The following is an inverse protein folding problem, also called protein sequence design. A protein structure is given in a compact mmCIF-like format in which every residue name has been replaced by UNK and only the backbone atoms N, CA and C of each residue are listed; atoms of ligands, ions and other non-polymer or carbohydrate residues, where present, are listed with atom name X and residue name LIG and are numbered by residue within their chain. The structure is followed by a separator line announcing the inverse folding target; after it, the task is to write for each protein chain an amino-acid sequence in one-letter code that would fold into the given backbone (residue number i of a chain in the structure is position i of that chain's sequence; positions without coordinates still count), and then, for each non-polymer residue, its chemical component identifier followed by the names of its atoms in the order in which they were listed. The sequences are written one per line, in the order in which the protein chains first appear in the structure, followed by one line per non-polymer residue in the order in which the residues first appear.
data_IF_062555990218
#
_entry.id   IF_062555990218
#
_cell.length_a   1.000
_cell.length_b   1.000
_cell.length_c   1.000
_cell.angle_alpha   90.00
_cell.angle_beta   90.00
_cell.angle_gamma   90.00
#
_symmetry.space_group_name_H-M   'P 1'
#
loop_
_entity.id
_entity.type
_entity.pdbx_description
1 polymer ?
#
# COMPACT_ATOMS: atom_id res chain seq x y z
N UNK A 1 10.33 -43.70 3.98
CA UNK A 1 10.24 -42.83 5.30
C UNK A 1 10.45 -43.28 6.18
N UNK A 2 10.73 -43.54 7.41
CA UNK A 2 10.89 -43.83 8.78
C UNK A 2 9.45 -43.75 9.27
N UNK A 3 8.13 -44.56 9.49
CA UNK A 3 7.23 -44.25 10.26
C UNK A 3 7.54 -44.12 11.96
N UNK A 4 8.00 -43.40 12.31
CA UNK A 4 8.11 -43.45 13.75
C UNK A 4 6.57 -42.82 14.68
N UNK A 5 5.91 -43.35 14.71
CA UNK A 5 4.15 -43.20 15.62
C UNK A 5 4.11 -41.88 16.38
N UNK A 6 4.60 -41.21 15.10
CA UNK A 6 3.33 -39.54 15.42
C UNK A 6 1.71 -39.78 16.12
N UNK A 7 2.22 -39.79 17.16
CA UNK A 7 0.97 -39.44 17.66
C UNK A 7 0.20 -38.01 17.62
N UNK A 8 -0.70 -37.55 17.28
CA UNK A 8 -1.34 -36.14 16.96
C UNK A 8 -0.71 -35.30 18.00
N UNK A 9 -0.31 -34.25 17.21
CA UNK A 9 0.18 -33.27 17.95
C UNK A 9 0.98 -32.29 17.61
N UNK A 10 1.39 -30.73 18.07
CA UNK A 10 2.29 -30.06 17.55
C UNK A 10 3.19 -30.51 17.58
N UNK A 11 4.20 -30.29 16.94
CA UNK A 11 5.75 -30.41 17.01
C UNK A 11 6.24 -30.69 15.60
N UNK A 12 7.72 -31.01 15.20
CA UNK A 12 8.60 -30.82 14.49
C UNK A 12 8.42 -31.66 14.16
N UNK A 13 8.71 -31.73 12.54
CA UNK A 13 9.10 -33.21 11.47
C UNK A 13 10.05 -32.98 11.08
N UNK A 14 10.81 -34.13 10.65
CA UNK A 14 12.42 -34.25 10.29
C UNK A 14 12.50 -35.30 9.25
N UNK A 15 13.29 -34.66 8.31
CA UNK A 15 13.37 -35.62 7.22
C UNK A 15 14.86 -36.16 7.40
N UNK A 16 15.46 -37.27 8.16
CA UNK A 16 16.71 -37.47 8.66
C UNK A 16 16.94 -36.27 9.74
N UNK A 17 18.52 -35.25 9.24
CA UNK A 17 18.70 -34.94 10.31
C UNK A 17 18.26 -33.46 10.15
N UNK A 18 17.16 -32.96 9.27
CA UNK A 18 16.56 -31.94 8.54
C UNK A 18 15.39 -31.68 9.21
N UNK A 19 15.01 -30.88 10.13
CA UNK A 19 13.85 -30.09 10.18
C UNK A 19 12.75 -29.70 8.90
N UNK A 20 11.89 -30.22 8.53
CA UNK A 20 11.11 -29.87 7.22
C UNK A 20 9.70 -29.37 7.23
N UNK A 21 9.05 -29.18 8.56
CA UNK A 21 7.62 -28.93 8.92
C UNK A 21 7.48 -29.02 10.25
N UNK A 22 6.98 -27.70 10.66
CA UNK A 22 6.71 -27.65 11.88
C UNK A 22 4.65 -27.83 12.23
N UNK A 23 4.44 -28.54 13.32
CA UNK A 23 2.67 -28.95 13.20
C UNK A 23 2.42 -28.23 14.32
N UNK A 24 1.38 -26.83 14.52
CA UNK A 24 0.58 -26.64 15.24
C UNK A 24 -0.68 -27.28 15.42
N UNK A 25 -1.01 -28.42 15.74
CA UNK A 25 -2.60 -28.85 15.90
C UNK A 25 -3.02 -28.48 17.21
N UNK A 26 -2.70 -28.12 18.00
CA UNK A 26 -3.72 -27.61 19.41
C UNK A 26 -5.39 -27.32 19.02
N UNK A 27 -5.42 -26.19 17.93
CA UNK A 27 -7.25 -26.27 17.80
C UNK A 27 -7.89 -27.17 16.64
N UNK A 28 -6.71 -28.15 16.34
CA UNK A 28 -7.13 -29.61 14.87
C UNK A 28 -6.70 -30.41 15.35
N UNK A 29 -6.35 -31.14 14.43
CA UNK A 29 -5.88 -32.54 14.12
C UNK A 29 -4.85 -32.61 13.36
N UNK A 30 -3.58 -33.18 13.47
CA UNK A 30 -2.72 -33.55 12.66
C UNK A 30 -1.72 -35.46 12.78
N UNK A 31 -2.92 -36.31 12.12
CA UNK A 31 -2.63 -37.96 12.40
C UNK A 31 -2.26 -38.59 11.45
N UNK A 32 -1.10 -39.17 11.28
CA UNK A 32 -1.25 -40.73 10.44
C UNK A 32 -2.15 -41.15 11.01
N UNK A 33 -2.78 -41.81 9.76
CA UNK A 33 -3.29 -43.23 9.83
C UNK A 33 -2.44 -44.69 9.69
N UNK A 34 -2.35 -45.38 10.62
CA UNK A 34 -1.87 -46.95 10.44
C UNK A 34 -2.48 -47.73 9.67
N UNK A 35 -3.41 -47.44 9.59
CA UNK A 35 -4.95 -48.49 8.05
C UNK A 35 -3.74 -49.04 6.69
N UNK A 36 -2.52 -48.42 6.96
CA UNK A 36 -1.80 -48.98 5.20
C UNK A 36 -1.87 -47.79 4.27
N UNK A 37 -2.50 -46.84 4.66
CA UNK A 37 -3.09 -45.91 3.47
C UNK A 37 -2.24 -44.87 3.28
N UNK A 38 -1.27 -44.57 4.04
CA UNK A 38 -0.36 -43.76 3.92
C UNK A 38 -0.56 -42.41 3.87
N UNK A 39 -1.43 -41.85 4.52
CA UNK A 39 -2.57 -40.87 4.74
C UNK A 39 -2.31 -40.15 5.95
N UNK A 40 -2.28 -38.71 6.16
CA UNK A 40 -2.51 -37.94 7.54
C UNK A 40 -3.74 -37.04 7.64
N UNK A 41 -4.84 -37.66 8.45
CA UNK A 41 -5.99 -36.96 8.39
C UNK A 41 -5.71 -35.83 9.33
N UNK A 42 -5.83 -34.74 8.78
CA UNK A 42 -5.64 -33.23 8.91
C UNK A 42 -7.37 -32.69 9.28
N UNK A 43 -7.38 -31.50 10.57
CA UNK A 43 -8.35 -30.94 10.63
C UNK A 43 -8.44 -29.36 10.44
N UNK A 44 -9.31 -29.02 10.11
CA UNK A 44 -9.39 -27.62 10.72
C UNK A 44 -9.04 -26.71 11.50
N UNK A 45 -8.56 -25.90 11.63
CA UNK A 45 -7.52 -25.13 12.46
C UNK A 45 -6.09 -25.70 12.87
N UNK A 46 -5.63 -26.96 12.07
CA UNK A 46 -4.17 -27.27 11.75
C UNK A 46 -3.41 -26.01 11.36
N UNK A 47 -2.30 -26.28 11.71
CA UNK A 47 -1.29 -25.21 10.99
C UNK A 47 0.20 -26.06 10.84
N UNK A 48 -0.03 -25.87 9.77
CA UNK A 48 1.28 -26.44 9.12
C UNK A 48 2.35 -25.55 8.29
N UNK A 49 3.75 -25.02 9.40
CA UNK A 49 4.62 -24.13 9.41
C UNK A 49 5.57 -25.02 8.77
N UNK A 50 6.32 -24.23 7.35
CA UNK A 50 7.40 -24.83 6.12
C UNK A 50 8.11 -24.13 5.81
N UNK A 51 9.24 -24.03 5.36
CA UNK A 51 10.13 -22.93 5.35
C UNK A 51 9.66 -22.63 3.98
N UNK A 52 9.80 -21.06 4.08
CA UNK A 52 9.80 -20.80 2.50
C UNK A 52 11.08 -19.90 2.01
N UNK A 53 11.28 -19.84 0.82
CA UNK A 53 12.52 -19.02 0.49
C UNK A 53 12.33 -18.28 -1.08
N UNK A 54 12.92 -17.12 -1.70
CA UNK A 54 12.47 -16.67 -3.24
C UNK A 54 11.12 -15.92 -2.95
N UNK A 55 10.76 -15.70 -4.25
CA UNK A 55 9.45 -14.88 -4.82
C UNK A 55 8.03 -15.41 -5.02
N UNK A 56 8.19 -17.24 -4.90
CA UNK A 56 7.28 -17.76 -5.31
C UNK A 56 7.36 -18.98 -4.73
N UNK A 57 6.00 -19.34 -4.22
CA UNK A 57 5.93 -20.81 -3.78
C UNK A 57 5.10 -21.80 -5.06
N UNK A 58 5.18 -23.03 -5.65
CA UNK A 58 4.77 -23.90 -5.46
C UNK A 58 4.10 -25.04 -4.55
N UNK A 59 3.03 -25.36 -4.44
CA UNK A 59 2.68 -26.22 -3.49
C UNK A 59 2.14 -27.36 -4.14
N UNK A 60 2.05 -28.62 -3.59
CA UNK A 60 1.52 -29.59 -4.39
C UNK A 60 1.06 -30.90 -3.16
N UNK A 61 0.19 -30.92 -3.13
CA UNK A 61 -0.52 -32.16 -2.24
C UNK A 61 -1.36 -32.67 -3.55
N UNK A 62 -1.37 -34.13 -2.48
CA UNK A 62 -3.16 -35.13 -2.78
C UNK A 62 -3.88 -34.53 -1.48
N UNK A 63 -4.67 -34.43 -1.71
CA UNK A 63 -6.16 -34.14 -0.85
C UNK A 63 -7.33 -35.03 -1.65
N UNK A 64 -7.86 -35.61 -0.41
CA UNK A 64 -9.19 -36.46 -0.11
C UNK A 64 -10.35 -35.35 -0.83
N UNK A 65 -11.58 -36.09 -1.67
CA UNK A 65 -12.25 -35.08 -2.82
C UNK A 65 -13.08 -34.32 -1.78
N UNK A 66 -13.53 -34.64 -0.59
CA UNK A 66 -14.08 -34.41 0.63
C UNK A 66 -13.88 -32.45 0.07
N UNK A 67 -12.94 -31.99 -0.33
CA UNK A 67 -12.75 -30.74 -0.01
C UNK A 67 -13.10 -29.52 -1.39
N UNK A 68 -13.36 -30.56 -2.29
CA UNK A 68 -13.75 -30.57 -4.18
C UNK A 68 -13.57 -31.39 -5.44
N UNK A 69 -13.44 -31.13 -6.12
CA UNK A 69 -12.95 -31.67 -7.81
C UNK A 69 -12.59 -30.91 -8.43
N UNK A 70 -12.45 -29.36 -8.64
CA UNK A 70 -12.49 -28.54 -9.69
C UNK A 70 -11.83 -27.58 -8.48
N UNK A 71 -10.93 -26.42 -9.22
CA UNK A 71 -10.01 -25.61 -9.00
C UNK A 71 -10.57 -24.66 -7.81
N UNK A 72 -12.08 -24.15 -8.00
CA UNK A 72 -12.12 -23.33 -7.25
C UNK A 72 -13.25 -23.62 -6.04
N UNK A 73 -13.71 -24.57 -6.18
CA UNK A 73 -13.45 -25.58 -4.45
C UNK A 73 -12.55 -25.96 -4.05
N UNK A 74 -11.35 -26.26 -4.53
CA UNK A 74 -10.32 -27.01 -4.17
C UNK A 74 -9.39 -25.65 -3.08
N UNK A 75 -9.58 -24.33 -3.97
CA UNK A 75 -9.25 -22.88 -3.32
C UNK A 75 -10.11 -22.57 -2.27
N UNK A 76 -11.34 -22.86 -2.80
CA UNK A 76 -11.73 -22.19 -1.72
C UNK A 76 -11.94 -22.99 0.04
N UNK A 77 -11.60 -24.62 0.04
CA UNK A 77 -12.00 -25.40 0.58
C UNK A 77 -11.21 -25.93 1.27
N UNK A 78 -9.58 -26.24 0.97
CA UNK A 78 -8.68 -26.77 1.33
C UNK A 78 -7.73 -26.25 2.50
N UNK A 79 -6.75 -24.90 2.07
CA UNK A 79 -6.08 -24.42 2.80
C UNK A 79 -5.98 -22.67 2.50
N UNK A 80 -5.35 -21.68 3.67
CA UNK A 80 -4.96 -20.68 3.63
C UNK A 80 -3.48 -20.86 3.61
N UNK A 81 -2.67 -19.82 2.83
CA UNK A 81 -1.37 -19.60 3.51
C UNK A 81 -0.92 -18.15 4.01
N UNK A 82 -0.30 -18.23 4.78
CA UNK A 82 0.06 -16.88 5.73
C UNK A 82 1.43 -16.61 5.68
N UNK A 83 2.12 -15.63 5.52
CA UNK A 83 3.57 -15.34 5.67
C UNK A 83 4.40 -15.15 7.40
N UNK A 84 5.63 -14.90 7.18
CA UNK A 84 6.04 -14.83 8.31
C UNK A 84 5.36 -13.22 9.41
N UNK A 85 5.14 -12.75 8.06
CA UNK A 85 4.71 -10.84 8.49
C UNK A 85 3.14 -11.29 9.11
N UNK A 86 2.53 -12.72 8.77
CA UNK A 86 1.35 -12.26 9.32
C UNK A 86 0.43 -12.18 8.64
N UNK A 87 0.29 -11.90 6.95
CA UNK A 87 -0.54 -11.09 5.78
C UNK A 87 -0.98 -12.62 5.34
N UNK A 88 -1.75 -12.49 4.85
CA UNK A 88 -2.73 -13.84 3.90
C UNK A 88 -2.03 -13.56 2.63
N UNK A 89 -1.41 -14.36 2.24
CA UNK A 89 -1.05 -14.63 0.21
C UNK A 89 -1.89 -14.66 -0.22
N UNK A 90 -2.22 -13.82 -1.42
CA UNK A 90 -3.21 -14.18 -2.59
C UNK A 90 -2.36 -16.16 -3.02
N UNK A 91 -3.86 -17.03 -2.90
CA UNK A 91 -3.22 -18.24 -3.65
C UNK A 91 -3.55 -18.47 -4.85
N UNK A 92 -3.38 -19.25 -6.27
CA UNK A 92 -4.17 -19.55 -6.86
C UNK A 92 -4.01 -21.31 -6.79
N UNK A 93 -5.04 -21.84 -7.44
CA UNK A 93 -4.88 -23.33 -7.49
C UNK A 93 -4.33 -23.40 -9.09
N UNK A 94 -3.64 -23.71 -9.64
CA UNK A 94 -2.71 -23.97 -11.09
C UNK A 94 -3.17 -25.08 -11.71
N UNK A 95 -3.66 -26.23 -10.59
CA UNK A 95 -3.91 -27.79 -11.19
C UNK A 95 -4.75 -28.29 -10.29
N UNK A 96 -5.59 -29.16 -10.56
CA UNK A 96 -6.40 -30.08 -10.02
C UNK A 96 -6.56 -31.27 -10.89
N UNK A 97 -5.75 -31.98 -10.44
CA UNK A 97 -6.26 -33.21 -11.52
C UNK A 97 -6.63 -34.85 -10.38
N UNK A 98 -7.61 -35.53 -11.02
CA UNK A 98 -8.07 -36.72 -10.60
C UNK A 98 -6.71 -38.21 -10.47
N UNK A 99 -6.58 -38.25 -9.17
CA UNK A 99 -5.65 -38.73 -9.00
C UNK A 99 -5.66 -40.34 -8.91
N UNK A 100 -5.14 -41.45 -9.18
CA UNK A 100 -4.83 -42.75 -9.63
C UNK A 100 -5.93 -43.53 -8.44
N UNK A 101 -6.27 -42.97 -7.36
CA UNK A 101 -6.91 -43.51 -6.06
C UNK A 101 -7.96 -42.51 -6.21
N UNK A 102 -9.02 -43.03 -6.53
CA UNK A 102 -10.82 -42.28 -7.08
C UNK A 102 -11.30 -41.40 -5.63
N UNK A 103 -10.41 -41.39 -4.60
CA UNK A 103 -11.09 -41.00 -3.41
C UNK A 103 -10.05 -39.73 -3.73
N UNK A 104 -9.11 -39.24 -3.96
CA UNK A 104 -8.21 -37.99 -4.23
C UNK A 104 -8.25 -36.89 -5.76
N UNK A 105 -7.84 -36.26 -5.51
CA UNK A 105 -7.25 -35.13 -6.25
C UNK A 105 -5.56 -34.68 -6.09
N UNK A 106 -4.96 -34.58 -7.13
CA UNK A 106 -3.82 -33.99 -6.89
C UNK A 106 -3.90 -32.46 -7.71
N UNK A 107 -3.13 -32.26 -6.44
CA UNK A 107 -3.71 -30.71 -6.67
C UNK A 107 -2.03 -29.61 -6.92
N UNK A 108 -2.11 -28.57 -7.16
CA UNK A 108 -0.73 -27.40 -7.57
C UNK A 108 -1.20 -26.37 -6.69
N UNK A 109 -0.77 -25.10 -6.22
CA UNK A 109 -1.52 -24.08 -5.29
C UNK A 109 0.18 -23.39 -5.87
N UNK A 110 -0.35 -22.28 -5.75
CA UNK A 110 0.98 -21.01 -6.58
C UNK A 110 0.35 -19.61 -5.61
N UNK A 111 1.54 -19.08 -4.88
CA UNK A 111 1.36 -17.87 -4.22
C UNK A 111 2.73 -17.09 -4.55
N UNK A 112 2.07 -15.88 -4.21
CA UNK A 112 3.96 -15.11 -4.33
C UNK A 112 4.10 -14.54 -2.62
N UNK A 113 5.57 -14.36 -2.65
CA UNK A 113 6.30 -14.10 -1.58
C UNK A 113 7.03 -12.87 -1.61
N UNK A 114 7.06 -12.50 -0.38
CA UNK A 114 7.60 -11.15 -0.24
C UNK A 114 9.53 -11.14 -0.78
N UNK A 115 9.64 -12.55 -1.03
CA UNK A 115 11.33 -12.36 -0.84
C UNK A 115 11.89 -13.01 0.28
N UNK A 116 11.42 -12.39 1.46
CA UNK A 116 12.02 -12.70 3.11
C UNK A 116 11.27 -13.12 3.71
N UNK A 117 10.38 -14.18 3.33
CA UNK A 117 9.37 -14.71 3.34
C UNK A 117 10.09 -15.49 4.95
N UNK A 118 11.09 -16.59 4.83
CA UNK A 118 12.01 -17.09 5.84
C UNK A 118 10.93 -18.50 6.08
N UNK A 119 9.33 -18.22 6.72
CA UNK A 119 8.76 -19.68 6.79
C UNK A 119 7.13 -18.88 5.91
N UNK A 120 6.23 -20.07 5.70
CA UNK A 120 5.31 -20.02 5.56
C UNK A 120 3.97 -20.71 6.24
N UNK A 121 2.89 -20.51 6.98
CA UNK A 121 1.77 -21.11 7.56
C UNK A 121 0.69 -21.64 6.74
N UNK A 122 0.66 -22.77 6.29
CA UNK A 122 -0.90 -23.37 6.10
C UNK A 122 -1.77 -23.66 7.12
N UNK A 123 -2.90 -22.85 6.68
CA UNK A 123 -3.86 -23.14 7.52
C UNK A 123 -4.77 -23.50 7.28
N UNK A 124 -5.51 -24.80 7.97
CA UNK A 124 -5.93 -25.97 7.43
C UNK A 124 -7.64 -25.88 7.69
N UNK A 125 -8.50 -25.43 6.28
CA UNK A 125 -9.75 -24.94 6.43
C UNK A 125 -10.86 -26.01 6.51
N UNK A 126 -10.30 -26.84 5.91
CA UNK A 126 -11.87 -28.13 6.24
C UNK A 126 -10.70 -29.94 6.59
N UNK A 127 -12.13 -30.31 7.65
CA UNK A 127 -11.11 -31.98 7.76
C UNK A 127 -11.27 -32.55 6.51
N UNK A 128 -9.87 -32.81 6.54
CA UNK A 128 -9.45 -33.60 5.23
C UNK A 128 -8.10 -34.49 5.79
N UNK A 129 -8.49 -35.56 4.67
CA UNK A 129 -6.98 -36.19 4.60
C UNK A 129 -6.56 -35.81 3.60
N UNK A 130 -4.88 -35.69 3.48
CA UNK A 130 -3.90 -35.36 2.99
C UNK A 130 -2.29 -36.77 2.58
N UNK A 131 -1.92 -36.75 1.45
CA UNK A 131 -0.92 -37.02 1.08
C UNK A 131 0.36 -36.47 0.32
N UNK A 132 1.62 -36.67 -0.01
CA UNK A 132 2.65 -35.80 -0.45
C UNK A 132 2.18 -34.52 -0.43
N UNK A 133 2.83 -33.55 0.32
CA UNK A 133 3.04 -32.29 0.66
C UNK A 133 4.18 -31.86 0.14
N UNK A 134 4.40 -31.21 -1.19
CA UNK A 134 5.68 -30.57 -1.16
C UNK A 134 5.64 -29.21 -1.34
N UNK A 135 6.70 -28.08 -1.46
CA UNK A 135 6.69 -27.21 -1.93
C UNK A 135 8.23 -26.95 -2.12
N UNK A 136 7.92 -25.98 -3.65
CA UNK A 136 9.19 -25.71 -4.15
C UNK A 136 8.75 -24.17 -4.09
N UNK A 137 10.33 -23.64 -3.80
CA UNK A 137 10.18 -22.23 -3.69
C UNK A 137 10.70 -21.45 -4.87
N UNK A 138 10.56 -20.58 -5.29
CA UNK A 138 11.28 -19.89 -6.53
C UNK A 138 11.55 -18.56 -6.70
N UNK A 139 12.82 -18.47 -7.04
CA UNK A 139 13.38 -17.15 -7.07
C UNK A 139 12.92 -16.56 -8.67
N UNK A 140 12.53 -15.62 -8.53
CA UNK A 140 11.82 -14.89 -10.09
C UNK A 140 13.17 -13.79 -10.30
N UNK A 141 13.30 -13.52 -12.02
CA UNK A 141 13.67 -12.92 -12.03
C UNK A 141 13.60 -11.16 -11.41
N UNK A 142 14.71 -10.48 -11.44
CA UNK A 142 14.50 -9.23 -11.47
C UNK A 142 14.69 -8.14 -11.92
N UNK A 143 13.43 -7.02 -11.73
CA UNK A 143 13.98 -5.84 -12.86
C UNK A 143 13.75 -4.59 -11.39
N UNK A 144 14.35 -3.47 -12.32
CA UNK A 144 14.66 -2.17 -10.96
C UNK A 144 13.75 -0.80 -11.63
N UNK A 145 13.06 -0.65 -10.87
CA UNK A 145 12.41 0.69 -11.29
C UNK A 145 13.16 1.45 -10.46
N UNK A 146 13.55 3.19 -11.03
CA UNK A 146 14.52 3.74 -9.96
C UNK A 146 14.13 5.09 -11.13
N UNK A 147 14.75 6.44 -9.97
CA UNK A 147 14.48 7.37 -10.83
C UNK A 147 14.68 8.33 -9.94
N UNK A 148 14.05 9.99 -9.97
CA UNK A 148 14.71 10.38 -9.13
C UNK A 148 13.33 10.71 -8.64
N UNK A 149 13.26 11.68 -7.15
CA UNK A 149 12.19 12.23 -6.48
C UNK A 149 12.49 13.78 -6.81
N UNK A 150 11.33 14.48 -6.48
CA UNK A 150 11.50 16.02 -6.69
C UNK A 150 10.48 16.59 -5.84
N UNK A 151 10.62 17.36 -5.26
CA UNK A 151 10.03 18.31 -4.42
C UNK A 151 9.89 19.73 -4.24
N UNK A 152 8.64 20.63 -4.04
CA UNK A 152 9.24 21.74 -3.23
C UNK A 152 9.59 22.03 -2.39
N UNK A 153 8.53 21.48 -1.10
CA UNK A 153 8.92 21.11 0.12
C UNK A 153 10.06 20.50 0.61
N UNK A 154 10.60 19.98 2.10
CA UNK A 154 11.26 19.27 2.22
C UNK A 154 10.73 17.38 2.15
N UNK A 155 12.12 17.23 1.98
CA UNK A 155 11.60 15.47 1.99
C UNK A 155 11.98 14.22 2.95
N UNK A 156 11.37 14.19 3.65
CA UNK A 156 11.34 13.26 4.89
C UNK A 156 12.20 12.51 4.66
N UNK A 157 13.35 12.36 6.16
CA UNK A 157 14.48 11.14 5.36
C UNK A 157 14.11 9.94 5.87
N UNK A 158 12.67 9.56 6.45
CA UNK A 158 12.17 8.13 6.92
C UNK A 158 10.99 8.18 6.05
N UNK A 159 11.11 8.88 4.52
CA UNK A 159 10.06 8.54 3.54
C UNK A 159 10.55 7.43 2.35
N UNK A 160 9.70 6.87 2.11
CA UNK A 160 10.32 5.40 1.21
C UNK A 160 9.38 5.87 0.37
N UNK A 161 9.11 5.49 -1.02
CA UNK A 161 8.65 4.27 -2.18
C UNK A 161 8.57 3.42 -2.46
N UNK A 162 7.38 2.89 -2.21
CA UNK A 162 6.40 1.99 -2.43
C UNK A 162 5.79 1.85 -3.57
N UNK A 163 6.13 0.22 -4.32
CA UNK A 163 5.40 -0.49 -5.56
C UNK A 163 5.12 -0.93 -4.78
N UNK A 164 3.40 -1.22 -5.67
CA UNK A 164 2.52 -2.19 -5.26
C UNK A 164 2.20 -3.64 -6.44
N UNK A 165 2.42 -4.36 -6.22
CA UNK A 165 2.08 -5.34 -7.34
C UNK A 165 0.68 -5.16 -7.52
N UNK A 166 -0.26 -4.78 -8.34
CA UNK A 166 -2.01 -5.05 -8.66
C UNK A 166 -2.51 -6.37 -8.00
N UNK A 167 -1.91 -7.33 -9.25
CA UNK A 167 -2.10 -8.68 -8.87
C UNK A 167 -1.86 -9.82 -7.50
N UNK A 168 -0.68 -9.19 -6.87
CA UNK A 168 -0.74 -9.94 -5.91
C UNK A 168 -0.89 -9.43 -4.62
N UNK A 169 -1.04 -7.71 -4.81
CA UNK A 169 -0.75 -6.91 -3.48
C UNK A 169 0.12 -6.95 -2.78
N UNK A 170 1.09 -7.68 -2.99
CA UNK A 170 2.58 -7.38 -2.58
C UNK A 170 3.51 -6.21 -2.96
N UNK A 171 3.90 -5.66 -1.39
CA UNK A 171 4.54 -4.54 -1.49
C UNK A 171 6.27 -4.66 -1.64
N UNK A 172 6.73 -3.76 -2.61
CA UNK A 172 8.39 -3.27 -2.54
C UNK A 172 9.02 -1.74 -2.11
N UNK A 173 9.94 -1.92 -1.23
CA UNK A 173 10.15 -0.49 -1.05
C UNK A 173 11.41 0.10 -1.49
N UNK A 174 11.53 0.67 -1.28
CA UNK A 174 13.14 1.74 -1.34
C UNK A 174 13.28 3.13 -0.13
N UNK A 175 13.91 3.10 0.43
CA UNK A 175 14.51 4.13 1.08
C UNK A 175 15.05 5.60 0.08
N UNK A 176 14.50 6.71 0.31
CA UNK A 176 14.68 7.84 -0.81
C UNK A 176 16.22 8.59 -0.32
N UNK A 177 17.24 8.52 -1.31
CA UNK A 177 18.46 8.94 -0.28
C UNK A 177 18.22 10.56 -1.13
N UNK A 178 18.11 11.33 -0.27
CA UNK A 178 17.96 12.44 -0.27
C UNK A 178 19.41 13.23 -0.20
N UNK A 179 19.17 14.10 -1.32
CA UNK A 179 20.50 15.00 -1.70
C UNK A 179 20.31 16.50 -0.29
N UNK A 180 21.60 17.43 -0.28
CA UNK A 180 21.81 18.46 0.78
C UNK A 180 20.82 19.41 0.71
N UNK A 181 20.05 19.61 -0.77
CA UNK A 181 18.98 20.58 -0.94
C UNK A 181 17.59 20.43 0.03
N UNK A 182 17.48 19.04 0.47
CA UNK A 182 16.40 18.66 1.22
C UNK A 182 15.50 17.98 0.04
N UNK A 183 15.16 18.56 -1.22
CA UNK A 183 13.98 19.00 -1.99
C UNK A 183 14.08 17.40 -3.12
N UNK A 184 14.96 17.35 -2.84
CA UNK A 184 15.40 15.92 -4.04
C UNK A 184 15.91 14.66 -3.59
N UNK A 185 15.56 13.62 -4.04
CA UNK A 185 16.61 12.41 -4.01
C UNK A 185 16.60 11.58 -5.22
N UNK A 186 16.54 10.16 -4.65
CA UNK A 186 16.81 9.01 -5.73
C UNK A 186 16.31 7.79 -4.84
N UNK A 187 15.89 6.91 -5.82
CA UNK A 187 15.38 5.81 -5.37
C UNK A 187 15.65 4.26 -6.15
N UNK A 188 15.54 3.70 -5.87
CA UNK A 188 15.66 1.61 -6.59
C UNK A 188 15.27 0.74 -5.67
N UNK A 189 14.15 0.62 -6.33
CA UNK A 189 13.49 -0.55 -6.32
C UNK A 189 13.42 -1.75 -6.98
N UNK A 190 14.18 -2.96 -6.36
CA UNK A 190 13.93 -4.37 -7.26
C UNK A 190 12.31 -5.11 -7.21
N UNK A 191 12.07 -5.71 -8.11
CA UNK A 191 10.50 -5.88 -8.29
C UNK A 191 10.79 -7.26 -9.10
N UNK A 192 9.87 -8.18 -8.57
CA UNK A 192 10.03 -9.57 -9.27
C UNK A 192 9.23 -8.98 -10.98
N UNK A 193 9.76 -10.29 -11.94
CA UNK A 193 9.48 -10.39 -13.25
C UNK A 193 9.06 -11.47 -13.55
N UNK A 194 7.54 -12.07 -14.34
CA UNK A 194 7.53 -13.33 -14.87
C UNK A 194 7.81 -12.81 -16.68
N UNK A 195 7.18 -14.18 -17.29
CA UNK A 195 6.92 -14.08 -18.71
C UNK A 195 6.05 -13.06 -18.61
N UNK A 196 4.60 -13.88 -17.67
CA UNK A 196 3.30 -12.73 -17.99
C UNK A 196 3.69 -11.71 -17.26
N UNK A 197 3.01 -10.24 -18.10
CA UNK A 197 3.24 -9.21 -17.57
C UNK A 197 2.26 -8.81 -16.01
N UNK A 198 3.44 -8.28 -15.54
CA UNK A 198 3.21 -7.87 -13.82
C UNK A 198 2.88 -6.50 -13.65
N UNK A 199 1.97 -5.87 -13.00
CA UNK A 199 1.47 -4.44 -13.49
C UNK A 199 1.86 -4.15 -11.36
N UNK A 200 2.55 -3.16 -11.75
CA UNK A 200 3.40 -2.21 -10.33
C UNK A 200 2.62 -0.52 -10.54
N UNK A 201 2.30 -0.06 -9.36
CA UNK A 201 1.68 1.02 -8.90
C UNK A 201 2.80 1.54 -7.70
N UNK A 202 3.43 2.76 -8.25
CA UNK A 202 4.09 3.19 -7.27
C UNK A 202 3.43 4.39 -6.05
N UNK A 203 4.00 4.19 -5.25
CA UNK A 203 2.91 5.77 -4.19
C UNK A 203 4.35 5.51 -3.14
N UNK A 204 3.88 6.40 -2.22
CA UNK A 204 4.78 6.99 -0.74
C UNK A 204 4.10 6.41 0.30
N UNK A 205 5.50 6.09 1.55
CA UNK A 205 4.90 5.27 3.09
C UNK A 205 4.41 6.67 3.50
N UNK A 206 4.45 8.03 3.01
CA UNK A 206 4.05 9.05 4.27
C UNK A 206 2.63 9.98 3.21
N UNK A 207 1.37 9.61 4.29
CA UNK A 207 0.25 10.28 3.39
C UNK A 207 0.09 11.36 3.46
N UNK A 208 1.08 11.92 4.07
CA UNK A 208 1.42 13.82 3.93
C UNK A 208 1.83 14.21 2.76
N UNK A 209 2.06 13.30 1.64
CA UNK A 209 2.48 13.57 0.73
C UNK A 209 2.27 12.72 -0.75
N UNK A 210 2.14 13.46 -1.90
CA UNK A 210 1.25 12.94 -2.88
C UNK A 210 2.37 12.65 -4.32
N UNK A 211 2.48 12.12 -5.41
CA UNK A 211 2.63 11.91 -6.52
C UNK A 211 2.00 12.75 -7.36
N UNK A 212 2.28 14.22 -7.86
CA UNK A 212 1.94 15.11 -8.34
C UNK A 212 1.96 14.80 -10.19
N UNK A 213 3.03 14.50 -10.43
CA UNK A 213 3.62 13.89 -11.96
C UNK A 213 4.47 13.00 -11.31
N UNK A 214 4.62 12.03 -12.78
CA UNK A 214 5.41 11.25 -13.14
C UNK A 214 4.71 10.00 -13.98
N UNK A 215 5.48 8.99 -14.72
CA UNK A 215 5.35 7.23 -14.53
C UNK A 215 5.29 6.61 -13.45
N UNK A 216 4.00 6.31 -12.61
CA UNK A 216 4.37 5.91 -11.54
C UNK A 216 2.99 4.08 -11.75
N UNK A 217 2.47 4.14 -13.03
CA UNK A 217 2.15 2.46 -12.98
C UNK A 217 3.43 1.88 -14.62
N UNK A 218 3.80 0.64 -14.10
CA UNK A 218 4.48 -0.26 -14.60
C UNK A 218 4.40 -1.13 -15.03
N UNK A 219 4.55 -1.95 -16.15
CA UNK A 219 4.11 -2.95 -16.62
C UNK A 219 5.55 -3.73 -17.01
N UNK A 220 5.78 -4.94 -15.98
CA UNK A 220 6.92 -5.31 -15.87
C UNK A 220 7.10 -7.01 -16.50
N UNK A 221 7.97 -7.48 -16.96
CA UNK A 221 8.50 -8.66 -17.44
C UNK A 221 9.07 -9.59 -17.80
N UNK A 222 9.78 -10.60 -18.02
CA UNK A 222 11.29 -11.07 -17.77
C UNK A 222 11.59 -10.08 -19.26
N UNK A 223 11.01 -9.99 -20.50
CA UNK A 223 11.51 -9.08 -21.72
C UNK A 223 11.78 -7.75 -21.13
N UNK A 224 11.06 -6.99 -20.16
CA UNK A 224 11.14 -5.72 -20.05
C UNK A 224 12.54 -5.45 -19.78
N UNK A 225 13.30 -4.20 -19.98
CA UNK A 225 14.50 -3.81 -19.82
C UNK A 225 15.17 -3.96 -17.99
N UNK A 226 16.17 -4.40 -17.83
CA UNK A 226 16.57 -4.89 -16.75
C UNK A 226 16.73 -3.20 -15.85
N UNK A 227 16.48 -2.18 -15.87
CA UNK A 227 16.21 -0.77 -15.14
C UNK A 227 14.85 0.05 -15.84
N UNK A 228 14.19 0.08 -15.26
CA UNK A 228 13.23 1.27 -15.65
C UNK A 228 13.16 2.34 -15.13
N UNK A 229 13.28 3.68 -16.03
CA UNK A 229 13.29 5.12 -15.43
C UNK A 229 11.68 5.27 -14.76
N UNK A 230 11.88 5.96 -13.95
CA UNK A 230 10.47 6.41 -13.12
C UNK A 230 10.65 7.98 -12.20
N UNK A 231 10.93 8.87 -12.99
CA UNK A 231 11.00 10.31 -12.55
C UNK A 231 9.63 11.21 -11.99
N UNK A 232 9.42 11.27 -10.35
CA UNK A 232 8.10 11.74 -9.55
C UNK A 232 8.60 13.15 -9.12
N UNK A 233 7.13 13.89 -9.49
CA UNK A 233 7.63 15.27 -8.84
C UNK A 233 6.12 14.99 -7.19
N UNK A 234 6.34 15.30 -6.78
CA UNK A 234 5.62 15.31 -5.06
C UNK A 234 5.29 16.01 -4.63
N UNK A 235 4.09 16.38 -3.74
CA UNK A 235 3.89 17.87 -3.29
C UNK A 235 3.37 17.06 -1.90
N UNK A 236 3.74 18.09 -1.04
CA UNK A 236 3.70 18.01 0.03
C UNK A 236 2.15 18.10 0.49
N UNK A 237 0.82 17.76 1.14
CA UNK A 237 -0.13 17.79 1.85
C UNK A 237 -0.21 18.19 3.46
N UNK A 238 0.74 18.36 3.61
CA UNK A 238 1.10 18.52 5.34
C UNK A 238 0.52 20.61 5.33
N UNK A 239 -0.70 20.10 5.74
CA UNK A 239 -1.59 21.63 6.02
C UNK A 239 -1.92 21.68 7.53
N UNK A 240 -2.25 23.03 7.68
CA UNK A 240 -2.69 23.56 9.06
C UNK A 240 -4.27 24.36 8.62
N UNK A 241 -4.90 24.08 9.37
CA UNK A 241 -6.46 24.99 9.23
C UNK A 241 -6.41 26.34 10.13
N UNK A 242 -6.90 27.63 9.30
CA UNK A 242 -6.79 29.01 9.46
C UNK A 242 -8.52 28.83 9.39
N UNK A 243 -9.08 29.17 10.53
CA UNK A 243 -10.41 29.96 10.89
C UNK A 243 -10.46 31.88 11.05
N UNK A 244 -11.33 32.20 10.74
CA UNK A 244 -11.38 33.85 11.01
C UNK A 244 -13.23 34.26 10.61
N UNK A 245 -13.33 35.54 11.31
CA UNK A 245 -14.22 36.45 10.69
C UNK A 245 -13.62 37.52 9.60
N UNK A 246 -14.86 37.71 8.74
CA UNK A 246 -14.13 38.26 7.55
C UNK A 246 -15.19 39.94 8.73
N UNK A 247 -14.32 41.15 8.32
CA UNK A 247 -15.14 42.09 9.08
C UNK A 247 -15.12 43.46 8.34
N UNK A 248 -15.67 44.27 8.49
CA UNK A 248 -16.23 45.79 7.51
C UNK A 248 -16.98 45.47 6.38
N UNK A 249 -17.52 44.51 6.37
CA UNK A 249 -18.22 44.40 5.08
C UNK A 249 -19.62 44.72 5.63
N UNK A 250 -19.86 45.58 4.48
CA UNK A 250 -21.85 46.42 4.36
C UNK A 250 -22.71 45.80 3.71
N UNK A 251 -23.86 45.71 4.48
CA UNK A 251 -24.94 44.96 3.38
C UNK A 251 -25.49 45.75 2.28
N UNK A 252 -25.62 44.83 0.98
CA UNK A 252 -25.83 45.22 0.28
C UNK A 252 -24.79 45.44 -0.64
N UNK A 253 -23.19 45.42 -0.57
CA UNK A 253 -22.25 45.61 -1.32
C UNK A 253 -21.58 44.25 -1.66
N UNK A 254 -22.46 43.16 -1.47
CA UNK A 254 -21.02 41.76 -1.53
C UNK A 254 -22.12 41.18 -2.85
N UNK A 255 -21.31 40.36 -3.81
CA UNK A 255 -22.23 39.75 -4.34
C UNK A 255 -22.09 38.15 -4.43
N UNK A 256 -22.53 37.16 -4.84
CA UNK A 256 -23.03 36.17 -4.80
C UNK A 256 -20.91 35.34 -5.65
N UNK A 257 -20.31 36.49 -6.06
CA UNK A 257 -18.88 36.10 -6.23
C UNK A 257 -17.95 36.19 -5.21
N UNK A 258 -17.94 36.93 -4.11
CA UNK A 258 -17.07 36.66 -2.99
C UNK A 258 -16.43 35.93 -3.23
N UNK A 259 -14.63 36.87 -2.66
CA UNK A 259 -13.77 35.20 -2.95
C UNK A 259 -12.82 36.14 -1.99
N UNK A 260 -12.18 35.01 -0.82
CA UNK A 260 -10.98 35.05 -0.10
C UNK A 260 -10.15 34.61 -0.85
N UNK A 261 -8.98 35.01 -1.80
CA UNK A 261 -7.90 34.26 -2.19
C UNK A 261 -6.39 34.27 -1.76
N UNK A 262 -6.08 33.34 -0.57
CA UNK A 262 -4.46 33.09 -0.42
C UNK A 262 -3.06 32.96 -2.03
N UNK A 263 -2.58 33.46 -2.00
CA UNK A 263 -1.50 33.72 -3.16
C UNK A 263 -0.14 33.32 -2.45
N UNK A 264 0.65 32.59 -2.70
CA UNK A 264 1.92 32.84 -2.32
C UNK A 264 3.18 33.24 -3.51
N UNK A 265 4.18 33.26 -3.12
CA UNK A 265 5.31 33.78 -4.17
C UNK A 265 6.37 32.78 -3.15
N UNK A 266 6.48 31.87 -2.79
CA UNK A 266 7.12 30.70 -2.32
C UNK A 266 7.28 29.44 -3.07
N UNK A 267 7.63 29.00 -3.34
CA UNK A 267 7.84 27.51 -4.20
C UNK A 267 7.10 26.80 -3.42
N UNK A 268 5.85 26.31 -3.57
CA UNK A 268 4.85 25.40 -3.51
C UNK A 268 3.93 25.05 -4.30
N UNK A 269 3.15 24.27 -4.52
CA UNK A 269 2.48 23.34 -5.54
C UNK A 269 1.16 23.60 -4.79
N UNK A 270 1.09 23.87 -3.41
CA UNK A 270 -0.56 23.71 -3.10
C UNK A 270 -1.31 24.98 -3.00
N UNK A 271 -2.35 25.17 -3.60
CA UNK A 271 -3.66 26.56 -3.75
C UNK A 271 -4.37 26.22 -2.17
N UNK A 272 -4.39 27.07 -1.75
CA UNK A 272 -5.21 27.34 -0.43
C UNK A 272 -7.02 27.05 -0.58
N UNK A 273 -7.31 25.65 -0.46
CA UNK A 273 -8.56 25.86 -0.23
C UNK A 273 -9.28 26.57 0.69
N UNK A 274 -10.47 27.67 0.60
CA UNK A 274 -11.17 28.19 1.34
C UNK A 274 -12.45 28.26 1.40
N UNK A 275 -13.16 28.42 2.09
CA UNK A 275 -14.69 28.25 2.28
C UNK A 275 -15.41 29.29 2.95
N UNK A 276 -16.06 30.13 2.65
CA UNK A 276 -16.66 30.91 3.56
C UNK A 276 -18.21 30.75 3.78
N UNK A 277 -18.67 31.22 4.73
CA UNK A 277 -20.05 31.11 5.39
C UNK A 277 -20.47 32.92 5.30
N UNK A 278 -21.21 33.02 3.74
CA UNK A 278 -21.99 34.53 3.84
C UNK A 278 -22.80 34.49 5.07
N UNK A 279 -23.72 34.14 5.77
CA UNK A 279 -24.42 34.19 6.91
C UNK A 279 -23.93 35.10 7.97
N UNK A 280 -22.78 34.42 8.29
CA UNK A 280 -21.81 34.72 9.64
C UNK A 280 -21.07 35.07 9.35
N UNK A 281 -20.55 35.53 8.09
CA UNK A 281 -18.89 35.99 7.30
C UNK A 281 -17.77 35.37 8.25
N UNK A 282 -17.84 33.93 7.80
CA UNK A 282 -16.87 33.27 9.00
C UNK A 282 -16.58 32.36 7.74
N UNK A 283 -14.75 32.47 7.53
CA UNK A 283 -14.17 31.72 6.69
C UNK A 283 -13.57 30.69 7.30
N UNK A 284 -13.17 29.20 6.69
CA UNK A 284 -11.78 28.49 6.99
C UNK A 284 -11.38 27.98 5.62
N UNK A 285 -9.81 28.22 5.91
CA UNK A 285 -9.24 27.95 4.74
C UNK A 285 -7.93 27.14 5.53
N UNK A 286 -7.33 26.14 4.36
CA UNK A 286 -5.98 25.27 5.04
C UNK A 286 -4.97 25.82 4.02
N UNK A 287 -3.97 25.79 4.99
CA UNK A 287 -2.82 26.12 4.26
C UNK A 287 -1.54 25.13 4.21
N UNK A 288 -0.60 25.35 3.42
CA UNK A 288 0.75 24.21 3.59
C UNK A 288 1.56 25.01 4.69
N UNK A 289 2.10 23.83 5.84
CA UNK A 289 2.59 24.56 6.91
C UNK A 289 3.73 25.33 6.53
N UNK A 290 4.07 26.19 7.14
CA UNK A 290 5.38 27.25 6.63
C UNK A 290 5.55 27.41 5.57
N UNK A 291 4.38 28.03 5.09
CA UNK A 291 4.22 28.43 4.15
C UNK A 291 3.97 29.77 3.83
N UNK A 292 4.77 30.87 3.65
CA UNK A 292 3.79 32.66 3.82
C UNK A 292 2.63 32.62 3.03
N UNK A 293 1.50 33.30 2.58
CA UNK A 293 0.28 33.33 1.86
C UNK A 293 0.27 35.27 2.13
N UNK A 294 0.19 35.78 1.07
CA UNK A 294 -0.86 37.02 1.02
C UNK A 294 -2.39 36.61 0.82
N UNK A 295 -2.83 37.34 1.07
CA UNK A 295 -4.77 37.68 0.85
C UNK A 295 -4.96 38.72 0.59
N UNK A 296 -6.22 38.64 -0.74
CA UNK A 296 -6.51 39.57 -1.32
C UNK A 296 -8.30 39.26 -1.67
N UNK A 297 -9.10 40.12 -1.65
CA UNK A 297 -10.41 40.11 -2.22
C UNK A 297 -10.68 39.46 -3.60
N UNK A 298 -11.86 38.77 -3.88
CA UNK A 298 -12.38 38.89 -5.38
C UNK A 298 -13.65 39.08 -5.30
N UNK A 299 -14.20 38.96 -6.83
CA UNK A 299 -15.81 39.47 -6.92
C UNK A 299 -16.44 40.98 -6.40
N UNK A 300 -15.59 41.54 -5.47
CA UNK A 300 -15.75 42.41 -4.68
C UNK A 300 -15.00 43.71 -5.59
N UNK A 301 -14.80 44.71 -6.34
CA UNK A 301 -14.05 45.33 -6.84
C UNK A 301 -13.47 46.53 -6.30
N UNK A 302 -14.45 46.77 -5.52
CA UNK A 302 -14.07 47.98 -4.44
C UNK A 302 -13.83 48.06 -3.35
N UNK A 303 -13.81 46.76 -3.10
CA UNK A 303 -13.04 46.20 -1.50
C UNK A 303 -11.76 45.96 -1.77
N UNK A 304 -11.05 45.90 -0.70
CA UNK A 304 -9.62 45.51 -0.49
C UNK A 304 -9.32 45.09 1.27
N UNK A 305 -8.30 44.48 0.97
CA UNK A 305 -7.77 44.08 2.34
C UNK A 305 -7.05 44.96 2.90
N UNK A 306 -7.91 45.15 4.25
CA UNK A 306 -7.32 46.46 5.16
C UNK A 306 -6.55 46.03 6.41
N UNK A 307 -6.37 44.42 6.73
CA UNK A 307 -5.62 44.33 7.87
C UNK A 307 -4.59 43.68 7.07
N UNK A 308 -4.00 42.60 8.09
CA UNK A 308 -2.90 41.90 7.42
C UNK A 308 -3.18 41.67 6.63
N UNK A 309 -2.46 41.83 5.19
CA UNK A 309 -2.48 41.47 3.83
C UNK A 309 -1.40 40.21 3.41
N UNK A 310 -0.22 40.62 4.08
CA UNK A 310 0.79 39.78 3.53
C UNK A 310 1.57 38.76 5.19
N UNK A 311 2.48 37.94 5.09
CA UNK A 311 3.45 37.24 5.19
C UNK A 311 2.04 36.54 6.47
N UNK A 312 1.27 35.94 6.21
CA UNK A 312 0.86 35.21 6.84
C UNK A 312 1.29 33.51 6.59
N UNK A 313 1.77 33.11 8.02
CA UNK A 313 2.06 31.97 7.93
C UNK A 313 1.96 31.11 9.12
N UNK A 314 1.59 30.00 9.19
CA UNK A 314 1.35 29.33 10.34
C UNK A 314 1.90 27.23 10.05
N UNK A 315 2.22 27.61 11.21
CA UNK A 315 2.49 25.77 11.13
C UNK A 315 1.68 25.22 12.27
N UNK A 316 0.58 25.30 12.48
CA UNK A 316 -0.83 24.83 13.55
C UNK A 316 -1.69 25.14 13.24
N UNK A 317 -2.70 24.95 13.47
CA UNK A 317 -3.84 25.41 13.70
C UNK A 317 -4.65 26.85 14.19
N UNK A 318 -4.82 28.11 13.33
CA UNK A 318 -4.67 29.04 14.11
C UNK A 318 -6.12 29.98 13.63
N UNK A 319 -6.31 30.81 14.03
CA UNK A 319 -7.35 32.32 14.68
C UNK A 319 -6.68 33.40 13.64
N UNK A 320 -6.99 33.76 12.42
CA UNK A 320 -7.21 35.26 12.00
C UNK A 320 -8.01 36.00 11.32
N UNK A 321 -8.92 36.84 11.60
CA UNK A 321 -9.10 37.82 11.40
C UNK A 321 -9.38 38.55 10.37
N UNK A 322 -9.89 38.59 9.49
CA UNK A 322 -9.51 39.71 7.95
C UNK A 322 -10.29 40.66 8.31
N UNK A 323 -10.11 42.24 7.65
CA UNK A 323 -10.72 43.63 7.59
C UNK A 323 -11.02 43.98 5.92
N UNK A 324 -11.68 43.89 5.62
CA UNK A 324 -11.70 44.22 4.70
C UNK A 324 -12.48 46.17 4.07
N UNK A 325 -11.85 47.07 3.76
CA UNK A 325 -12.77 48.53 3.24
C UNK A 325 -12.93 48.69 1.88
N UNK A 326 -13.87 50.29 1.92
CA UNK A 326 -13.21 50.16 0.42
C UNK A 326 -12.04 50.70 -0.06
N UNK A 327 -11.79 50.66 -1.59
CA UNK A 327 -10.67 51.19 -2.05
C UNK A 327 -10.85 52.50 -1.97
N UNK A 328 -9.85 53.24 -1.86
CA UNK A 328 -9.86 54.79 -1.95
C UNK A 328 -10.07 54.96 -3.49
N UNK A 329 -11.08 56.40 -3.69
CA UNK A 329 -11.35 56.20 -4.82
C UNK A 329 -10.64 58.30 -5.17
N UNK A 330 -9.68 58.02 -5.95
CA UNK A 330 -9.48 59.43 -6.11
C UNK A 330 -10.20 60.33 -7.23
N UNK A 331 -10.67 61.42 -6.85
CA UNK A 331 -10.75 62.04 -7.91
C UNK A 331 -10.10 63.18 -8.63
N UNK A 332 -10.36 62.53 -10.53
CA UNK A 332 -9.63 63.06 -11.07
C UNK A 332 -10.21 64.14 -11.38
N UNK A 333 -9.10 65.12 -11.08
CA UNK A 333 -9.81 66.52 -11.66
C UNK A 333 -9.43 66.79 -13.22
N UNK A 334 -10.09 66.78 -13.94
CA UNK A 334 -9.63 67.27 -15.79
C UNK A 334 -9.83 68.70 -15.86
#
# INVERSE_FOLDING_TARGET
GSTSSIQSDTGTYTNGDKDVLYVDATSGKFQPKTDGTNRIQVNTGTKIVIPAAGDKAVIKLTVNKNVGTDKDSILGNTLNITGSDKVLRKMECISCVANSDSGYVDVEFECYLTGDEGELTLDVKTNTYIRNLSIECIELNKKVINGTITSKSDIPSDMQVVATNNTTGLTYTSDITVAENGKSGTYSIEVPAEDEVMEYEISLSNPAYQIKSGIYKHSVSTETAARITADLTIISLDTCTVTGKINGITDGYFTEDFELVFTTTEETDYVPEVTIDTDTWKYTAKFEKGVSYSVAVKGANDYEVTSVSDGIKYSEDAELDITVGLKPTYAVTV
#
